data_IF_929234484637
#
_entry.id   IF_929234484637
#
_cell.length_a   1.000
_cell.length_b   1.000
_cell.length_c   1.000
_cell.angle_alpha   90.00
_cell.angle_beta   90.00
_cell.angle_gamma   90.00
#
_symmetry.space_group_name_H-M   'P 1'
#
loop_
_entity.id
_entity.type
_entity.pdbx_description
1 polymer ?
#
# COMPACT_ATOMS: atom_id res chain seq x y z
N UNK A 1 -5.72 0.75 -15.14
CA UNK A 1 -4.75 0.27 -15.32
C UNK A 1 -4.23 -0.24 -14.11
N UNK A 2 -3.92 -1.50 -14.18
CA UNK A 2 -3.26 -2.52 -12.71
C UNK A 2 -1.56 -2.80 -13.32
N UNK A 3 -0.66 -2.23 -12.16
CA UNK A 3 0.39 -3.04 -12.54
C UNK A 3 0.97 -4.19 -12.13
N UNK A 4 1.16 -5.44 -12.62
CA UNK A 4 1.23 -6.77 -12.01
C UNK A 4 1.97 -6.36 -10.94
N UNK A 5 1.51 -7.04 -9.98
CA UNK A 5 2.54 -7.38 -8.42
C UNK A 5 3.67 -7.99 -9.20
N UNK A 6 4.80 -7.29 -8.31
CA UNK A 6 6.47 -7.53 -8.35
C UNK A 6 6.69 -7.81 -7.38
N UNK A 7 7.83 -9.47 -7.70
CA UNK A 7 7.72 -10.64 -6.42
C UNK A 7 9.21 -9.66 -5.88
N UNK A 8 9.29 -9.93 -4.66
CA UNK A 8 10.39 -8.87 -3.85
C UNK A 8 11.66 -10.26 -3.67
N UNK A 9 11.54 -11.52 -3.50
CA UNK A 9 13.03 -12.04 -3.67
C UNK A 9 14.24 -11.50 -2.83
N UNK A 10 13.48 -11.32 -1.53
CA UNK A 10 14.65 -10.88 -0.31
C UNK A 10 15.40 -9.58 -0.86
N UNK A 11 14.70 -9.11 -2.12
CA UNK A 11 15.51 -7.42 -2.91
C UNK A 11 14.02 -6.13 -2.34
N UNK A 12 13.72 -6.12 -1.79
CA UNK A 12 12.24 -5.07 -1.34
C UNK A 12 12.57 -3.97 -2.42
N UNK A 13 13.97 -3.09 -2.19
CA UNK A 13 14.42 -1.86 -2.74
C UNK A 13 14.21 -2.36 -4.09
N UNK A 14 15.09 -2.97 -4.70
CA UNK A 14 14.81 -3.71 -6.27
C UNK A 14 13.98 -3.87 -6.48
N UNK A 15 12.56 -4.38 -6.30
CA UNK A 15 10.97 -4.06 -6.42
C UNK A 15 10.50 -3.34 -6.37
N UNK A 16 10.61 -2.31 -5.42
CA UNK A 16 10.30 -0.46 -4.96
C UNK A 16 10.56 -0.28 -6.72
N UNK A 17 11.96 -0.17 -6.50
CA UNK A 17 12.41 0.47 -7.58
C UNK A 17 11.78 0.65 -9.22
N UNK A 18 11.95 -0.70 -9.79
CA UNK A 18 11.05 -1.29 -11.02
C UNK A 18 9.61 -0.76 -10.55
N UNK A 19 8.61 -1.21 -9.76
CA UNK A 19 7.41 -0.55 -9.37
C UNK A 19 7.48 1.18 -9.45
N UNK A 20 8.32 1.49 -9.24
CA UNK A 20 8.16 2.75 -9.39
C UNK A 20 8.63 4.13 -10.42
N UNK A 21 9.32 2.81 -11.11
CA UNK A 21 9.88 3.47 -12.43
C UNK A 21 8.66 3.13 -13.28
N UNK A 22 8.20 1.81 -13.10
CA UNK A 22 6.72 1.16 -14.06
C UNK A 22 6.17 2.70 -13.74
N UNK A 23 5.17 3.04 -12.68
CA UNK A 23 4.62 4.04 -12.25
C UNK A 23 5.13 5.44 -12.79
N UNK A 24 5.98 5.93 -12.66
CA UNK A 24 6.72 7.26 -12.94
C UNK A 24 6.31 7.25 -14.67
N UNK A 25 7.01 5.96 -15.29
CA UNK A 25 6.91 6.20 -16.89
C UNK A 25 5.39 6.03 -17.42
N UNK A 26 4.45 5.96 -16.32
CA UNK A 26 2.76 6.14 -17.06
C UNK A 26 2.06 7.72 -16.57
N UNK A 27 2.81 8.39 -15.58
CA UNK A 27 2.11 9.42 -14.86
C UNK A 27 2.58 10.51 -15.57
N UNK A 28 2.22 11.48 -16.33
CA UNK A 28 2.41 12.81 -17.35
C UNK A 28 2.97 13.85 -16.32
N UNK A 29 4.69 14.39 -17.34
CA UNK A 29 5.57 14.70 -17.03
C UNK A 29 5.49 15.83 -15.74
N UNK A 30 4.18 16.45 -15.99
CA UNK A 30 3.88 17.48 -14.71
C UNK A 30 3.18 17.35 -13.74
N UNK A 31 2.69 16.15 -13.25
CA UNK A 31 2.00 15.48 -12.68
C UNK A 31 2.15 16.04 -10.96
N UNK A 32 1.70 16.11 -10.19
CA UNK A 32 2.28 16.54 -8.59
C UNK A 32 2.15 14.94 -8.26
N UNK A 33 3.22 14.23 -7.75
CA UNK A 33 2.87 12.88 -7.25
C UNK A 33 3.47 13.02 -5.72
N UNK A 34 1.98 12.16 -4.93
CA UNK A 34 2.15 11.80 -3.41
C UNK A 34 2.48 10.31 -2.93
N UNK A 35 3.61 10.40 -2.44
CA UNK A 35 3.68 8.67 -1.87
C UNK A 35 3.78 8.68 -0.54
N UNK A 36 2.82 7.61 -0.14
CA UNK A 36 2.48 6.91 0.72
C UNK A 36 3.47 5.38 1.16
N UNK A 37 4.22 4.72 1.71
CA UNK A 37 4.10 3.41 1.71
C UNK A 37 4.02 2.45 3.24
N UNK A 38 3.72 1.45 2.79
CA UNK A 38 3.16 0.70 4.27
C UNK A 38 3.48 -0.89 3.64
N UNK A 39 3.60 -1.72 5.27
CA UNK A 39 3.66 -2.96 5.25
C UNK A 39 5.40 -3.20 5.83
N UNK A 40 5.69 -4.26 6.46
CA UNK A 40 6.56 -4.62 7.23
C UNK A 40 7.78 -4.50 6.67
N UNK A 41 8.09 -4.22 5.48
CA UNK A 41 9.57 -3.89 4.61
C UNK A 41 9.67 -1.97 4.42
N UNK A 42 8.32 -1.76 4.43
CA UNK A 42 8.10 -0.36 4.07
C UNK A 42 9.27 0.69 4.33
N UNK A 43 9.89 0.32 5.67
CA UNK A 43 10.82 1.31 6.46
C UNK A 43 12.00 1.52 5.61
N UNK A 44 12.52 0.40 4.98
CA UNK A 44 13.98 0.78 4.34
C UNK A 44 13.64 1.42 3.29
N UNK A 45 12.31 1.29 2.72
CA UNK A 45 12.36 2.21 1.33
C UNK A 45 11.98 3.95 1.12
N UNK A 46 11.40 3.41 2.57
CA UNK A 46 10.70 5.40 3.13
C UNK A 46 11.73 5.92 3.85
N UNK A 47 12.68 5.34 4.21
CA UNK A 47 13.90 6.16 4.75
C UNK A 47 14.67 6.79 3.42
N UNK A 48 14.24 6.29 2.14
CA UNK A 48 15.91 6.34 0.99
C UNK A 48 14.92 7.15 0.11
N UNK A 49 13.45 7.69 0.47
CA UNK A 49 12.17 8.02 -0.54
C UNK A 49 12.57 9.38 0.57
N UNK A 50 12.57 9.72 1.83
CA UNK A 50 12.28 10.70 2.22
C UNK A 50 11.06 10.64 3.11
N UNK A 51 10.44 9.51 3.07
CA UNK A 51 9.11 9.33 3.23
C UNK A 51 8.68 9.06 4.87
N UNK A 52 7.47 8.65 5.30
CA UNK A 52 7.47 8.34 6.45
C UNK A 52 6.23 6.67 5.79
N UNK A 53 6.49 5.86 6.79
CA UNK A 53 5.55 4.57 6.44
C UNK A 53 4.44 4.86 7.44
N UNK A 54 3.07 4.53 6.47
CA UNK A 54 1.82 4.40 6.96
C UNK A 54 1.43 3.61 7.84
N UNK A 55 0.97 3.06 8.68
CA UNK A 55 -0.02 2.10 9.51
C UNK A 55 -0.83 0.96 8.17
N UNK A 56 -0.27 -0.23 8.39
CA UNK A 56 -0.72 -0.94 7.55
C UNK A 56 -2.53 -1.25 7.65
N UNK A 57 -2.90 -1.58 9.12
CA UNK A 57 -4.30 -2.11 9.32
C UNK A 57 -4.98 -0.58 9.03
N UNK A 58 -4.63 0.74 9.33
CA UNK A 58 -5.40 2.43 8.70
C UNK A 58 -5.27 2.10 7.13
N UNK A 59 -3.97 1.94 6.50
CA UNK A 59 -4.10 1.83 5.40
C UNK A 59 -4.76 0.81 4.57
N UNK A 60 -4.93 -0.39 5.04
CA UNK A 60 -5.99 -1.64 4.38
C UNK A 60 -7.15 -0.89 4.62
N UNK A 61 -7.70 -0.57 5.83
CA UNK A 61 -9.19 -0.41 6.39
C UNK A 61 -9.48 1.12 5.56
N UNK A 62 -8.96 1.61 5.08
CA UNK A 62 -9.15 3.44 4.28
C UNK A 62 -9.40 2.78 3.14
N UNK A 63 -8.10 1.95 2.57
CA UNK A 63 -8.52 1.27 0.93
C UNK A 63 -9.93 0.36 0.68
N UNK A 64 -10.35 -0.09 1.50
CA UNK A 64 -11.12 -0.98 1.28
C UNK A 64 -12.82 -0.38 1.79
N UNK A 65 -12.90 0.66 2.62
CA UNK A 65 -13.61 1.91 2.88
C UNK A 65 -14.20 2.28 1.84
N UNK A 66 -12.86 2.85 1.27
CA UNK A 66 -13.00 4.16 0.24
C UNK A 66 -14.21 3.19 -1.11
N UNK A 67 -13.35 1.64 -1.52
CA UNK A 67 -13.87 0.83 -2.49
C UNK A 67 -15.68 0.25 -2.11
N UNK A 68 -15.48 -0.04 -1.20
CA UNK A 68 -17.00 -0.59 -0.24
C UNK A 68 -17.26 0.21 0.70
N UNK A 69 -18.30 1.30 1.04
CA UNK A 69 -18.40 1.94 1.96
C UNK A 69 -19.05 1.19 3.47
N UNK A 70 -19.91 0.30 2.79
CA UNK A 70 -20.26 -0.37 3.89
C UNK A 70 -19.77 -1.64 4.62
N UNK A 71 -18.03 -2.01 4.52
CA UNK A 71 -17.81 -2.75 4.47
C UNK A 71 -17.57 -3.07 5.94
N UNK A 72 -17.99 -4.07 6.95
CA UNK A 72 -17.58 -4.29 7.95
C UNK A 72 -16.80 -5.32 9.03
N UNK A 73 -16.08 -6.18 8.07
CA UNK A 73 -15.52 -7.00 7.97
C UNK A 73 -14.03 -6.65 6.54
N UNK A 74 -12.78 -6.81 6.98
CA UNK A 74 -11.89 -7.40 6.05
C UNK A 74 -10.87 -8.41 6.58
N UNK A 75 -11.00 -9.66 5.61
CA UNK A 75 -10.27 -10.71 5.73
C UNK A 75 -8.89 -10.35 5.00
N UNK A 76 -7.77 -10.39 5.70
CA UNK A 76 -6.82 -9.92 4.45
C UNK A 76 -5.59 -11.25 4.72
N UNK A 77 -5.26 -11.96 3.92
CA UNK A 77 -4.76 -12.87 3.25
C UNK A 77 -3.20 -13.12 2.68
N UNK A 78 -2.47 -12.56 3.65
CA UNK A 78 -0.86 -12.39 2.75
C UNK A 78 -0.16 -13.82 2.97
N UNK A 79 1.20 -14.00 2.49
CA UNK A 79 2.06 -14.83 2.56
C UNK A 79 2.52 -15.29 3.85
N UNK A 80 2.78 -14.72 4.36
CA UNK A 80 3.54 -14.77 6.16
C UNK A 80 2.71 -14.75 7.13
N UNK A 81 1.01 -14.19 6.72
CA UNK A 81 0.22 -14.38 7.65
C UNK A 81 -1.33 -13.71 7.48
N UNK A 82 -2.23 -13.90 8.04
CA UNK A 82 -3.80 -13.84 8.15
C UNK A 82 -4.39 -12.55 9.09
N UNK A 83 -5.01 -11.68 8.13
CA UNK A 83 -5.44 -10.72 9.81
C UNK A 83 -7.12 -10.57 9.07
N UNK A 84 -7.91 -10.23 10.43
CA UNK A 84 -8.98 -10.10 10.81
C UNK A 84 -9.21 -9.01 11.17
N UNK A 85 -9.80 -7.89 10.33
CA UNK A 85 -9.78 -6.55 10.87
C UNK A 85 -11.55 -6.32 10.78
N UNK A 86 -12.22 -5.84 12.13
CA UNK A 86 -13.23 -5.23 12.22
C UNK A 86 -13.60 -4.09 11.91
N UNK A 87 -14.73 -3.53 11.33
CA UNK A 87 -14.68 -1.68 10.70
C UNK A 87 -16.03 -1.53 11.65
N UNK A 88 -16.07 -1.12 12.51
CA UNK A 88 -17.08 0.00 13.27
C UNK A 88 -17.05 1.48 12.63
N UNK A 89 -18.33 1.87 12.15
CA UNK A 89 -18.43 2.78 11.44
C UNK A 89 -19.49 3.82 12.43
N UNK A 90 -18.89 4.91 12.93
CA UNK A 90 -19.62 5.76 14.14
C UNK A 90 -21.42 5.70 13.45
N UNK A 91 -22.51 5.29 14.18
CA UNK A 91 -23.56 5.80 14.20
C UNK A 91 -23.96 7.18 14.33
N UNK A 92 -24.72 7.58 13.36
CA UNK A 92 -25.46 9.15 13.51
C UNK A 92 -26.66 9.01 14.27
#
# INVERSE_FOLDING_TARGET
MTLPPQKVQGQPLRAAHLLLKQLFDMVPPDATVTLSLTGSQSKLAATLLGTTPINEFKAIARGVVEIVPDARTILEIGGDGSRFIKIDHDQE
#
